data_IF_269270257460
#
_entry.id   IF_269270257460
#
_cell.length_a   1.000
_cell.length_b   1.000
_cell.length_c   1.000
_cell.angle_alpha   90.00
_cell.angle_beta   90.00
_cell.angle_gamma   90.00
#
_symmetry.space_group_name_H-M   'P 1'
#
loop_
_entity.id
_entity.type
_entity.pdbx_description
1 polymer ?
#
# COMPACT_ATOMS: atom_id res chain seq x y z
N UNK A 1 10.92 15.65 4.81
CA UNK A 1 10.31 14.08 4.78
C UNK A 1 10.65 13.31 3.96
N UNK A 2 10.47 12.37 4.00
CA UNK A 2 10.67 10.86 3.57
C UNK A 2 9.61 9.80 3.91
N UNK A 3 9.57 8.86 3.04
CA UNK A 3 8.81 7.64 3.82
C UNK A 3 9.82 6.34 2.83
N UNK A 4 9.02 5.38 2.65
CA UNK A 4 9.57 4.05 1.89
C UNK A 4 9.82 4.20 0.78
N UNK A 5 11.00 3.76 -0.38
CA UNK A 5 11.18 3.41 -1.50
C UNK A 5 10.14 3.70 -2.69
N UNK A 6 9.27 2.91 -2.09
CA UNK A 6 8.11 2.20 -2.92
C UNK A 6 6.63 3.41 -2.42
N UNK A 7 6.79 4.35 -2.84
CA UNK A 7 5.61 5.44 -2.36
C UNK A 7 4.33 4.90 -2.95
N UNK A 8 3.61 4.91 -1.92
CA UNK A 8 1.76 4.79 -2.36
C UNK A 8 1.20 6.10 -2.00
N UNK A 9 -0.23 6.14 -1.82
CA UNK A 9 -0.92 7.48 -1.51
C UNK A 9 -0.51 7.66 -0.19
N UNK A 10 -0.76 6.81 0.82
CA UNK A 10 -0.55 6.67 2.23
C UNK A 10 0.57 7.58 2.67
N UNK A 11 1.72 6.86 2.33
CA UNK A 11 3.03 7.84 2.38
C UNK A 11 3.43 9.04 1.88
N UNK A 12 3.04 9.33 0.26
CA UNK A 12 3.15 10.78 -0.15
C UNK A 12 1.69 11.44 0.82
N UNK A 13 1.37 11.20 0.85
CA UNK A 13 -0.16 11.62 1.74
C UNK A 13 0.27 12.62 3.34
N UNK A 14 0.74 11.57 3.70
CA UNK A 14 1.42 11.85 5.48
C UNK A 14 2.77 12.65 5.03
N UNK A 15 3.33 12.62 3.81
CA UNK A 15 4.55 13.51 3.71
C UNK A 15 4.36 14.88 3.01
N UNK A 16 2.84 14.91 2.53
CA UNK A 16 2.44 16.60 2.08
C UNK A 16 2.01 17.23 3.42
N UNK A 17 1.00 16.45 4.37
CA UNK A 17 0.33 16.89 5.27
C UNK A 17 1.70 17.80 6.24
N UNK A 18 2.63 16.60 6.44
CA UNK A 18 3.89 17.04 7.36
C UNK A 18 4.86 18.60 6.91
N UNK A 19 4.72 18.17 5.24
CA UNK A 19 5.26 19.81 4.32
C UNK A 19 4.07 20.81 4.54
N UNK A 20 2.75 20.90 4.61
CA UNK A 20 1.95 21.88 5.36
C UNK A 20 2.50 22.29 6.51
N UNK A 21 2.12 21.82 7.58
CA UNK A 21 2.48 21.69 8.84
C UNK A 21 3.83 22.60 8.74
N UNK A 22 5.22 22.31 8.66
CA UNK A 22 6.52 23.16 8.31
C UNK A 22 5.94 24.38 7.53
N UNK A 23 5.30 24.57 6.07
CA UNK A 23 5.37 25.46 5.45
C UNK A 23 4.50 26.47 6.41
N UNK A 24 3.73 26.28 7.41
CA UNK A 24 2.74 27.33 8.21
C UNK A 24 4.07 27.53 9.49
N UNK A 25 4.85 26.63 9.52
CA UNK A 25 6.06 27.50 10.34
C UNK A 25 6.80 28.53 10.19
N UNK A 26 6.89 28.84 8.49
CA UNK A 26 8.19 29.38 7.97
C UNK A 26 8.78 28.73 7.56
N UNK A 27 9.25 27.17 7.87
CA UNK A 27 10.11 26.39 7.30
C UNK A 27 10.62 26.11 5.49
N UNK A 28 11.41 26.19 5.97
CA UNK A 28 11.79 25.26 4.27
C UNK A 28 11.39 24.05 4.30
N UNK A 29 10.84 23.50 2.86
CA UNK A 29 10.53 21.77 3.34
C UNK A 29 10.75 21.12 2.25
N UNK A 30 11.51 20.00 2.24
CA UNK A 30 11.42 19.34 1.20
C UNK A 30 11.01 17.42 1.55
N UNK A 31 10.49 17.24 0.10
CA UNK A 31 10.18 15.81 -0.18
C UNK A 31 10.99 15.02 -0.57
N UNK A 32 11.53 13.70 0.38
CA UNK A 32 12.38 12.85 -0.61
C UNK A 32 11.05 12.01 -1.77
N UNK A 33 11.25 11.92 -2.78
CA UNK A 33 10.69 10.75 -3.45
C UNK A 33 11.66 9.68 -4.07
N UNK A 34 11.51 8.70 -4.02
CA UNK A 34 12.20 7.77 -5.15
C UNK A 34 12.12 8.03 -6.85
N UNK A 35 13.08 7.38 -7.56
CA UNK A 35 12.78 7.47 -8.97
C UNK A 35 11.75 6.86 -9.18
N UNK A 36 10.95 7.30 -9.94
CA UNK A 36 9.85 6.68 -11.17
C UNK A 36 8.96 5.58 -10.15
N UNK A 37 7.72 6.17 -9.07
CA UNK A 37 6.96 5.49 -8.66
C UNK A 37 5.25 5.40 -9.65
N UNK A 38 5.11 4.58 -10.46
CA UNK A 38 4.03 4.53 -11.64
C UNK A 38 3.14 4.53 -10.21
N UNK A 39 2.72 3.81 -9.43
CA UNK A 39 2.03 4.57 -8.37
C UNK A 39 1.11 5.88 -7.83
N UNK A 40 2.29 6.81 -7.69
CA UNK A 40 1.47 7.89 -7.30
C UNK A 40 1.94 9.24 -8.02
N UNK A 41 2.85 9.04 -9.22
CA UNK A 41 2.76 9.76 -10.66
C UNK A 41 1.87 10.94 -10.82
N UNK A 42 0.65 10.71 -10.96
CA UNK A 42 -0.87 11.47 -11.01
C UNK A 42 -0.81 12.58 -10.26
N UNK A 43 -0.73 11.96 -8.95
CA UNK A 43 -0.55 13.38 -7.80
C UNK A 43 0.68 13.83 -7.64
N UNK A 44 1.77 13.22 -8.22
CA UNK A 44 2.84 14.03 -7.93
C UNK A 44 3.08 15.16 -9.23
N UNK A 45 2.48 14.63 -10.41
CA UNK A 45 2.42 15.28 -11.40
C UNK A 45 1.71 16.89 -11.28
N UNK A 46 0.46 16.89 -10.21
CA UNK A 46 -0.47 17.60 -10.21
C UNK A 46 0.32 18.65 -8.78
N UNK A 47 1.21 17.92 -8.19
CA UNK A 47 1.09 19.13 -7.11
C UNK A 47 2.40 19.90 -7.34
N UNK A 48 3.58 18.94 -8.59
CA UNK A 48 4.63 20.04 -8.93
C UNK A 48 3.96 20.88 -10.19
N UNK A 49 3.19 20.81 -10.91
CA UNK A 49 2.22 21.94 -12.07
C UNK A 49 2.04 23.42 -10.87
N UNK A 50 1.57 23.44 -9.39
CA UNK A 50 1.43 24.45 -8.68
C UNK A 50 2.34 24.94 -7.90
N UNK A 51 2.86 26.23 -8.35
CA UNK A 51 3.46 27.05 -8.15
C UNK A 51 4.30 27.21 -6.27
N UNK A 52 2.97 26.33 -5.85
CA UNK A 52 2.94 27.06 -4.23
C UNK A 52 3.83 25.71 -3.83
N UNK A 53 4.31 24.13 -4.52
CA UNK A 53 5.33 23.52 -4.46
C UNK A 53 6.00 23.54 -4.93
N UNK A 54 6.81 24.66 -5.45
CA UNK A 54 7.93 24.64 -6.39
C UNK A 54 9.54 24.63 -5.72
N UNK A 55 10.03 23.31 -5.79
CA UNK A 55 11.40 22.92 -5.09
C UNK A 55 10.83 21.50 -3.99
N UNK A 56 9.68 21.58 -3.78
CA UNK A 56 9.36 20.78 -2.43
C UNK A 56 9.61 19.51 -2.66
N UNK A 57 9.97 18.71 -4.10
CA UNK A 57 10.07 17.20 -4.33
C UNK A 57 11.71 17.36 -4.34
N UNK A 58 12.44 16.56 -4.03
CA UNK A 58 13.87 16.29 -4.29
C UNK A 58 14.27 14.61 -4.28
N UNK A 59 15.58 14.05 -5.32
CA UNK A 59 15.22 12.45 -4.72
C UNK A 59 16.58 12.45 -4.21
N UNK A 60 16.64 11.40 -4.06
CA UNK A 60 17.51 10.47 -3.33
C UNK A 60 18.75 11.08 -3.81
N UNK A 61 19.72 11.58 -2.47
CA UNK A 61 20.79 11.80 -2.62
C UNK A 61 21.05 13.46 -2.81
N UNK A 62 20.22 14.26 -3.17
CA UNK A 62 20.23 15.45 -4.08
C UNK A 62 20.44 16.74 -2.67
N UNK A 63 19.78 16.05 -1.12
CA UNK A 63 19.74 16.45 0.05
C UNK A 63 21.65 16.93 0.74
N UNK A 64 22.25 16.10 -0.25
CA UNK A 64 23.78 15.88 0.50
C UNK A 64 23.98 17.54 0.56
N UNK A 65 23.83 18.24 0.57
CA UNK A 65 24.25 19.96 0.64
C UNK A 65 23.34 20.60 1.81
N UNK A 66 22.39 20.11 1.76
CA UNK A 66 21.02 20.76 2.95
C UNK A 66 20.67 19.95 4.22
N UNK A 67 21.29 18.35 3.98
CA UNK A 67 20.69 17.92 5.50
C UNK A 67 22.55 18.77 6.49
N UNK A 68 21.80 19.11 7.29
CA UNK A 68 22.65 20.28 9.11
C UNK A 68 21.82 19.36 9.93
N UNK A 69 22.59 19.98 10.76
CA UNK A 69 22.46 19.21 12.05
C UNK A 69 21.23 20.20 12.52
N UNK A 70 20.61 21.27 12.12
CA UNK A 70 19.99 22.21 12.58
C UNK A 70 18.40 21.32 11.79
N UNK A 71 18.80 21.16 10.68
CA UNK A 71 17.10 19.90 9.85
C UNK A 71 16.50 19.24 11.11
N UNK A 72 15.37 18.51 10.85
CA UNK A 72 14.41 17.87 10.87
C UNK A 72 13.97 16.82 10.22
N UNK A 73 14.53 15.70 9.95
CA UNK A 73 14.06 14.29 9.22
C UNK A 73 12.63 13.45 10.15
N UNK A 74 11.76 14.40 9.00
CA UNK A 74 10.23 13.35 9.34
C UNK A 74 9.79 12.42 8.76
N UNK A 75 10.57 10.91 9.09
CA UNK A 75 9.95 9.45 8.44
C UNK A 75 8.31 9.15 8.43
N UNK A 76 7.79 9.30 7.56
CA UNK A 76 6.31 9.07 7.52
C UNK A 76 5.89 7.55 6.81
N UNK A 77 4.49 7.20 7.38
CA UNK A 77 4.38 5.67 7.05
C UNK A 77 5.70 4.34 6.56
N UNK A 78 7.05 4.50 7.43
CA UNK A 78 7.74 3.82 7.73
C UNK A 78 8.65 3.81 9.02
N UNK A 79 9.36 2.93 9.78
CA UNK A 79 10.09 3.25 10.65
C UNK A 79 11.10 2.22 10.34
N UNK A 80 11.48 1.56 9.38
CA UNK A 80 12.63 0.06 9.08
C UNK A 80 13.42 1.00 8.07
N UNK A 81 14.96 1.42 8.61
CA UNK A 81 15.44 2.04 7.58
C UNK A 81 16.18 1.35 6.13
N UNK A 82 16.01 0.22 5.87
CA UNK A 82 16.56 -0.29 4.79
C UNK A 82 15.39 -0.16 3.48
N UNK A 83 14.46 0.22 4.01
CA UNK A 83 13.11 0.52 3.49
C UNK A 83 13.10 1.86 3.29
N UNK A 84 13.07 2.73 3.37
CA UNK A 84 13.47 4.45 3.72
C UNK A 84 13.87 4.98 2.07
N UNK A 85 13.21 5.78 1.21
CA UNK A 85 13.69 6.70 0.17
C UNK A 85 15.11 6.83 0.40
N UNK A 86 15.77 7.58 1.30
CA UNK A 86 16.90 7.81 1.47
C UNK A 86 17.34 7.16 2.82
N UNK A 87 17.84 6.07 2.98
CA UNK A 87 18.35 5.39 4.40
C UNK A 87 19.59 6.80 5.15
N UNK A 88 20.50 6.76 3.95
CA UNK A 88 21.74 8.48 4.32
C UNK A 88 21.35 9.04 4.88
N UNK A 89 19.94 9.54 5.31
CA UNK A 89 19.76 10.95 6.05
C UNK A 89 19.60 11.00 7.41
N UNK A 90 19.04 9.40 7.39
CA UNK A 90 19.66 9.09 9.03
C UNK A 90 20.35 8.95 9.64
N UNK A 91 21.87 9.48 9.01
CA UNK A 91 23.34 9.18 9.58
C UNK A 91 23.83 11.07 9.47
N UNK A 92 22.63 11.96 8.44
CA UNK A 92 23.68 13.17 8.51
C UNK A 92 22.71 14.17 9.45
N UNK A 93 20.75 13.62 9.36
CA UNK A 93 20.19 14.54 10.40
C UNK A 93 19.86 13.92 11.69
N UNK A 94 20.34 14.42 13.04
CA UNK A 94 20.08 13.54 14.19
C UNK A 94 18.96 13.81 14.87
N UNK A 95 17.92 14.59 14.17
CA UNK A 95 16.90 14.91 14.74
C UNK A 95 15.76 14.33 13.81
N UNK A 96 15.17 12.96 14.24
CA UNK A 96 14.39 12.41 13.68
C UNK A 96 13.35 12.20 14.44
N UNK A 97 11.96 12.41 13.45
CA UNK A 97 10.51 12.29 14.29
C UNK A 97 9.96 11.18 12.70
N UNK A 98 9.27 10.17 14.16
CA UNK A 98 8.73 9.09 12.83
C UNK A 98 7.36 9.07 13.62
N UNK A 99 6.34 8.96 12.26
CA UNK A 99 4.81 9.07 12.09
C UNK A 99 4.56 7.93 11.17
N UNK A 100 4.08 6.68 11.90
CA UNK A 100 4.09 5.45 11.46
C UNK A 100 2.40 4.61 12.05
N UNK A 101 1.73 4.15 11.30
CA UNK A 101 0.76 3.29 11.69
C UNK A 101 0.62 1.52 11.89
N UNK A 102 1.97 1.22 11.21
CA UNK A 102 2.56 -0.36 10.92
C UNK A 102 2.90 -0.74 12.47
N UNK A 103 2.65 -2.38 12.32
CA UNK A 103 3.69 -2.76 13.83
C UNK A 103 4.79 -2.71 13.73
N UNK A 104 4.79 -2.33 14.85
CA UNK A 104 6.73 -2.18 15.25
C UNK A 104 7.61 -3.34 15.34
N UNK A 105 8.70 -3.05 14.15
CA UNK A 105 9.59 -4.27 13.82
C UNK A 105 10.70 -4.31 14.96
N UNK A 106 11.74 -4.85 14.90
CA UNK A 106 12.98 -5.03 15.89
C UNK A 106 13.91 -4.25 14.89
N UNK A 107 13.90 -4.34 13.92
CA UNK A 107 14.77 -3.06 13.25
C UNK A 107 14.12 -1.99 12.86
N UNK A 108 14.51 -1.12 13.80
CA UNK A 108 13.88 0.41 13.60
C UNK A 108 14.78 1.55 13.61
N UNK A 109 14.72 2.49 13.31
CA UNK A 109 15.09 3.72 13.04
C UNK A 109 15.97 3.88 14.39
N UNK A 110 17.15 4.25 14.52
CA UNK A 110 17.92 4.45 15.88
C UNK A 110 17.95 5.80 16.53
N UNK A 111 17.55 5.92 17.63
CA UNK A 111 17.75 7.02 18.34
C UNK A 111 16.92 8.04 17.90
N UNK A 112 15.33 7.97 17.55
CA UNK A 112 14.58 9.31 16.99
C UNK A 112 14.44 10.30 18.26
N UNK A 113 14.14 11.41 17.93
CA UNK A 113 13.68 12.51 19.10
C UNK A 113 12.17 11.92 19.41
N UNK A 114 11.57 11.62 18.90
CA UNK A 114 9.94 11.11 18.66
C UNK A 114 9.59 10.21 18.03
N UNK A 115 8.66 9.42 18.29
CA UNK A 115 7.94 8.62 17.51
C UNK A 115 6.24 8.57 18.20
N UNK A 116 5.91 8.70 17.11
CA UNK A 116 4.51 8.90 17.07
C UNK A 116 3.61 7.34 16.11
N UNK A 117 3.54 6.28 16.95
CA UNK A 117 3.40 4.70 16.60
C UNK A 117 1.73 4.28 16.78
N UNK A 118 0.99 4.31 15.67
CA UNK A 118 -0.41 4.04 16.35
C UNK A 118 -1.04 2.96 15.76
N UNK A 119 -0.81 1.75 15.70
CA UNK A 119 -1.20 0.46 15.13
C UNK A 119 -2.97 0.53 14.73
N UNK A 120 -3.70 0.79 15.65
CA UNK A 120 -4.94 1.31 15.83
C UNK A 120 -5.83 2.32 14.26
N UNK A 121 -4.95 2.92 14.20
CA UNK A 121 -4.94 4.27 13.53
C UNK A 121 -4.96 3.23 11.48
N UNK A 122 -6.30 3.69 10.73
CA UNK A 122 -6.25 2.92 9.39
C UNK A 122 -4.67 3.69 8.75
N UNK A 123 -4.17 4.95 8.60
CA UNK A 123 -3.19 4.90 8.28
C UNK A 123 -2.27 6.11 8.59
N UNK A 124 -1.14 6.70 7.82
CA UNK A 124 -0.09 7.41 8.52
C UNK A 124 -0.97 9.30 7.94
N UNK A 125 -1.00 9.07 6.98
CA UNK A 125 -2.00 10.09 6.62
C UNK A 125 -3.57 10.52 7.51
N UNK A 126 -4.07 9.37 8.21
CA UNK A 126 -4.88 9.81 9.49
C UNK A 126 -4.32 10.53 10.42
N UNK A 127 -3.13 9.99 11.09
CA UNK A 127 -2.54 10.24 11.80
C UNK A 127 -1.84 11.69 11.90
N UNK A 128 -1.16 12.02 10.93
CA UNK A 128 -0.96 13.47 9.94
C UNK A 128 -1.95 14.14 9.98
N UNK A 129 -2.74 13.87 9.42
CA UNK A 129 -4.62 14.55 9.86
C UNK A 129 -5.00 15.09 11.30
N UNK A 130 -4.59 14.22 12.00
CA UNK A 130 -5.24 14.24 13.18
C UNK A 130 -4.23 15.16 14.09
N UNK A 131 -2.56 15.30 13.60
CA UNK A 131 -1.60 15.56 13.81
C UNK A 131 -2.08 17.64 13.81
N UNK A 132 -2.56 18.01 12.23
CA UNK A 132 -2.89 18.87 11.70
C UNK A 132 -4.27 19.70 12.52
N UNK A 133 -5.24 18.95 12.83
CA UNK A 133 -6.55 19.41 13.57
C UNK A 133 -6.05 20.14 14.96
N UNK A 134 -4.71 19.36 15.43
CA UNK A 134 -4.87 20.17 16.93
C UNK A 134 -3.52 21.14 16.74
N UNK A 135 -2.68 21.54 15.41
CA UNK A 135 -1.27 21.89 15.26
C UNK A 135 -1.09 23.48 15.75
N UNK A 136 -2.33 24.30 15.16
CA UNK A 136 -2.88 25.65 15.82
C UNK A 136 -3.17 26.01 14.59
N UNK A 137 -4.09 27.43 14.80
CA UNK A 137 -5.33 27.90 14.40
C UNK A 137 -4.81 28.25 13.04
N UNK A 138 -3.66 28.43 13.19
CA UNK A 138 -2.52 29.04 12.08
C UNK A 138 -2.44 28.25 10.20
N UNK A 139 -2.73 27.04 10.66
CA UNK A 139 -2.03 25.90 9.63
C UNK A 139 -3.56 25.27 9.18
N UNK A 140 -3.84 25.67 7.75
CA UNK A 140 -4.53 25.21 7.30
C UNK A 140 -4.27 24.43 5.15
N UNK A 141 -4.41 23.07 5.55
CA UNK A 141 -4.40 22.18 4.59
C UNK A 141 -4.90 23.10 3.03
N UNK A 142 -4.20 23.64 2.18
CA UNK A 142 -4.45 23.61 0.75
C UNK A 142 -5.18 22.46 0.66
N UNK A 143 -6.20 22.62 -1.15
CA UNK A 143 -7.27 21.94 -1.40
C UNK A 143 -6.10 20.56 -2.21
N UNK A 144 -5.02 20.82 -2.59
CA UNK A 144 -3.98 20.13 -2.59
C UNK A 144 -3.40 18.90 -1.70
N UNK A 145 -2.92 19.96 -0.37
CA UNK A 145 -2.42 19.18 0.67
C UNK A 145 -3.53 17.72 1.35
N UNK A 146 -5.08 18.45 1.19
CA UNK A 146 -6.08 17.69 1.96
C UNK A 146 -6.48 16.70 0.76
N UNK A 147 -6.37 16.74 -0.14
CA UNK A 147 -7.09 16.03 -1.12
C UNK A 147 -5.52 14.71 -1.78
N UNK A 148 -4.46 15.50 -0.91
CA UNK A 148 -3.13 13.88 -0.85
C UNK A 148 -2.90 13.34 0.29
N UNK A 149 -3.60 14.10 1.44
CA UNK A 149 -3.99 12.90 2.80
C UNK A 149 -5.42 12.08 2.92
N UNK A 150 -6.14 12.76 2.18
CA UNK A 150 -7.58 12.03 1.64
C UNK A 150 -7.67 10.50 0.76
N UNK A 151 -6.53 11.06 -0.21
CA UNK A 151 -6.27 9.89 -0.63
C UNK A 151 -5.45 8.70 -0.28
N UNK A 152 -4.45 9.15 0.54
CA UNK A 152 -4.00 8.21 1.47
C UNK A 152 -4.43 7.67 2.45
N UNK A 153 -5.70 8.06 3.47
CA UNK A 153 -6.89 7.23 3.85
C UNK A 153 -7.77 6.30 3.04
N UNK A 154 -7.97 6.66 1.88
CA UNK A 154 -8.76 6.16 1.04
C UNK A 154 -8.03 4.82 0.47
N UNK A 155 -7.26 5.09 -0.39
CA UNK A 155 -6.39 3.71 -0.18
C UNK A 155 -6.27 2.71 0.66
N UNK A 156 -5.48 3.19 2.17
CA UNK A 156 -5.59 2.05 3.03
C UNK A 156 -6.63 1.62 3.39
N UNK A 157 -7.56 2.44 3.76
CA UNK A 157 -9.48 1.82 3.66
C UNK A 157 -10.09 0.75 2.66
N UNK A 158 -9.24 0.70 1.76
CA UNK A 158 -9.91 0.15 1.13
C UNK A 158 -11.48 1.29 0.55
N UNK A 159 -11.70 2.61 0.58
CA UNK A 159 -12.87 3.37 0.40
C UNK A 159 -14.03 3.17 1.84
N UNK A 160 -12.85 3.52 2.82
CA UNK A 160 -13.52 3.18 4.09
C UNK A 160 -14.22 1.74 4.42
N UNK A 161 -13.89 0.45 3.65
CA UNK A 161 -14.45 -0.87 4.16
C UNK A 161 -13.41 -1.50 5.05
N UNK A 162 -12.22 -1.29 5.11
CA UNK A 162 -11.19 -1.95 6.49
C UNK A 162 -10.47 -1.24 6.77
N UNK A 163 -10.40 -1.25 8.21
CA UNK A 163 -9.90 -0.69 9.10
C UNK A 163 -10.13 0.74 9.26
N UNK A 164 -10.87 1.25 8.96
CA UNK A 164 -11.63 2.53 9.38
C UNK A 164 -12.33 2.66 10.61
N UNK A 165 -12.31 3.42 11.78
CA UNK A 165 -12.61 3.84 12.87
C UNK A 165 -13.19 5.15 13.02
N UNK A 166 -13.95 5.38 13.78
CA UNK A 166 -14.42 6.71 13.88
C UNK A 166 -13.26 7.82 14.13
N UNK A 167 -11.79 8.44 14.43
CA UNK A 167 -11.12 8.78 14.00
C UNK A 167 -10.68 8.71 12.76
N UNK A 168 -10.81 8.15 12.20
CA UNK A 168 -10.51 7.60 10.53
C UNK A 168 -11.74 8.80 9.64
N UNK A 169 -12.97 8.54 10.04
CA UNK A 169 -13.83 9.04 9.50
C UNK A 169 -14.03 11.06 9.96
N UNK A 170 -13.56 11.26 11.56
CA UNK A 170 -13.11 12.65 11.56
C UNK A 170 -11.93 13.16 11.08
N UNK A 171 -11.25 12.89 10.56
CA UNK A 171 -9.87 12.72 10.11
C UNK A 171 -10.54 13.07 8.16
N UNK A 172 -11.05 12.30 7.49
CA UNK A 172 -11.80 12.44 6.34
C UNK A 172 -13.27 13.63 6.39
N UNK A 173 -13.54 13.72 7.56
CA UNK A 173 -14.57 14.60 7.49
C UNK A 173 -13.47 16.66 7.35
N UNK A 174 -12.61 16.23 8.45
CA UNK A 174 -11.67 17.79 8.78
C UNK A 174 -10.75 17.62 6.92
N UNK A 175 -10.74 17.01 6.60
CA UNK A 175 -9.95 16.90 5.23
C UNK A 175 -11.19 17.52 4.41
N UNK A 176 -12.04 16.96 4.13
CA UNK A 176 -13.58 17.74 3.37
C UNK A 176 -13.98 18.70 3.58
N UNK A 177 -13.66 19.21 5.05
CA UNK A 177 -13.73 20.64 4.88
C UNK A 177 -12.60 21.55 4.73
N UNK A 178 -11.47 20.92 4.70
CA UNK A 178 -10.21 21.92 4.10
C UNK A 178 -10.00 21.88 2.45
N UNK A 179 -10.85 21.43 1.79
CA UNK A 179 -11.45 21.37 0.22
C UNK A 179 -10.39 20.09 -0.24
N UNK A 180 -10.84 18.64 0.28
CA UNK A 180 -10.25 17.89 -0.06
C UNK A 180 -11.20 17.00 -1.15
N UNK A 181 -11.02 16.93 -2.38
CA UNK A 181 -11.50 16.53 -3.57
C UNK A 181 -11.82 15.18 -4.16
N UNK A 182 -12.79 14.39 -3.53
CA UNK A 182 -13.16 13.17 -3.39
C UNK A 182 -13.59 12.59 -5.29
N UNK A 183 -13.90 13.35 -6.15
CA UNK A 183 -13.84 13.16 -7.89
C UNK A 183 -12.49 13.30 -8.05
N UNK A 184 -11.94 14.14 -7.82
CA UNK A 184 -10.19 13.86 -8.23
C UNK A 184 -9.31 13.09 -7.75
N UNK A 185 -9.24 12.12 -6.40
CA UNK A 185 -9.07 11.10 -5.76
C UNK A 185 -9.48 10.16 -6.20
N UNK A 186 -11.49 10.10 -6.68
CA UNK A 186 -11.34 9.07 -7.62
C UNK A 186 -10.66 8.94 -9.03
N UNK A 187 -10.55 9.82 -10.07
CA UNK A 187 -9.55 9.80 -10.77
C UNK A 187 -8.49 9.00 -10.85
N UNK A 188 -7.60 9.37 -9.81
CA UNK A 188 -6.58 8.96 -9.37
C UNK A 188 -6.37 7.32 -9.41
N UNK A 189 -7.19 7.09 -8.76
CA UNK A 189 -7.28 5.30 -9.08
C UNK A 189 -8.23 4.81 -10.56
N UNK A 190 -8.57 5.86 -11.37
CA UNK A 190 -9.52 5.00 -12.77
C UNK A 190 -7.57 4.16 -13.37
N UNK A 191 -8.87 2.93 -13.90
CA UNK A 191 -7.24 2.30 -14.47
C UNK A 191 -7.88 2.49 -16.16
N UNK A 192 -6.86 1.98 -17.11
CA UNK A 192 -7.06 2.17 -18.59
C UNK A 192 -8.37 1.23 -18.87
N UNK A 193 -9.01 1.34 -20.21
CA UNK A 193 -10.17 1.11 -20.72
C UNK A 193 -9.50 -0.75 -20.65
N UNK A 194 -8.54 -1.15 -20.99
CA UNK A 194 -7.69 -2.60 -21.53
C UNK A 194 -7.34 -3.07 -20.21
N UNK A 195 -6.93 -3.04 -18.79
CA UNK A 195 -6.66 -2.93 -17.80
C UNK A 195 -8.29 -3.22 -17.10
N UNK A 196 -8.94 -2.98 -17.36
CA UNK A 196 -10.48 -2.84 -16.94
C UNK A 196 -11.03 -4.29 -17.07
N UNK A 197 -10.77 -3.95 -18.50
CA UNK A 197 -12.03 -5.33 -20.01
C UNK A 197 -11.05 -6.67 -19.28
N UNK A 198 -9.12 -6.55 -19.13
CA UNK A 198 -8.60 -7.66 -18.90
C UNK A 198 -9.41 -8.67 -17.38
N UNK A 199 -9.27 -7.23 -16.50
CA UNK A 199 -9.71 -7.85 -14.92
C UNK A 199 -11.11 -7.99 -15.29
N UNK A 200 -12.12 -7.79 -15.52
CA UNK A 200 -13.31 -8.06 -15.72
C UNK A 200 -13.23 -9.74 -16.41
N UNK A 201 -12.59 -9.77 -17.44
CA UNK A 201 -12.47 -11.16 -17.97
C UNK A 201 -11.61 -12.14 -17.40
N UNK A 202 -10.72 -11.95 -16.05
CA UNK A 202 -9.79 -12.67 -15.57
C UNK A 202 -10.81 -13.18 -14.21
N UNK A 203 -11.65 -12.39 -13.95
CA UNK A 203 -12.43 -12.58 -12.88
C UNK A 203 -13.77 -13.82 -13.72
N UNK A 204 -14.77 -13.25 -14.66
CA UNK A 204 -15.49 -13.84 -15.60
C UNK A 204 -15.35 -15.66 -15.48
N UNK A 205 -13.82 -15.34 -15.95
CA UNK A 205 -12.68 -16.99 -16.47
C UNK A 205 -12.36 -17.76 -15.22
N UNK A 206 -12.66 -17.22 -13.86
CA UNK A 206 -12.38 -18.01 -12.50
C UNK A 206 -13.57 -19.19 -12.64
N UNK A 207 -12.68 -20.38 -11.72
CA UNK A 207 -13.75 -21.19 -11.48
C UNK A 207 -14.11 -21.64 -9.92
N UNK A 208 -14.77 -21.96 -9.53
CA UNK A 208 -15.13 -22.16 -8.11
C UNK A 208 -14.98 -23.71 -7.51
N UNK A 209 -14.10 -24.12 -6.63
CA UNK A 209 -14.07 -25.33 -6.36
C UNK A 209 -14.96 -25.13 -4.76
N UNK A 210 -15.15 -26.67 -4.70
CA UNK A 210 -15.21 -26.87 -3.07
C UNK A 210 -14.42 -26.48 -2.14
N UNK A 211 -14.66 -26.00 -0.96
CA UNK A 211 -14.27 -25.56 0.19
C UNK A 211 -14.20 -24.07 -0.11
N UNK A 212 -14.94 -23.37 -0.45
CA UNK A 212 -14.73 -21.88 -0.62
C UNK A 212 -13.22 -21.36 -1.66
N UNK A 213 -12.80 -22.25 -2.22
CA UNK A 213 -11.73 -21.99 -2.94
C UNK A 213 -12.03 -21.63 -4.92
N UNK A 214 -11.73 -20.35 -5.15
CA UNK A 214 -11.88 -19.37 -6.22
C UNK A 214 -10.32 -19.83 -7.21
N UNK A 215 -9.92 -20.80 -8.28
CA UNK A 215 -8.97 -20.31 -9.22
C UNK A 215 -9.08 -19.44 -10.35
N UNK A 216 -8.51 -18.63 -10.54
CA UNK A 216 -8.46 -17.77 -12.38
C UNK A 216 -6.98 -18.32 -12.80
N UNK A 217 -7.06 -17.73 -13.84
CA UNK A 217 -5.65 -17.56 -14.98
C UNK A 217 -5.95 -16.14 -15.71
N UNK A 218 -4.43 -15.59 -16.14
CA UNK A 218 -4.36 -14.51 -17.09
C UNK A 218 -2.82 -15.08 -17.89
N UNK A 219 -3.50 -15.80 -19.54
CA UNK A 219 -2.74 -16.60 -20.08
C UNK A 219 -2.42 -15.44 -20.86
N UNK A 220 -2.70 -14.25 -21.07
CA UNK A 220 -1.93 -13.01 -21.75
C UNK A 220 -0.47 -13.00 -21.35
N UNK A 221 0.50 -12.46 -21.95
CA UNK A 221 1.27 -11.54 -21.26
C UNK A 221 1.19 -9.96 -21.17
N UNK A 222 0.73 -9.56 -19.76
CA UNK A 222 -0.10 -8.35 -19.86
C UNK A 222 1.41 -7.57 -19.32
N UNK A 223 1.81 -6.48 -19.15
CA UNK A 223 2.42 -5.55 -18.70
C UNK A 223 2.15 -5.44 -17.18
N UNK A 224 1.04 -5.60 -16.66
CA UNK A 224 0.17 -4.80 -15.70
C UNK A 224 0.01 -6.70 -14.83
N UNK A 225 0.35 -8.14 -15.24
CA UNK A 225 -0.42 -8.73 -15.47
C UNK A 225 -0.72 -9.20 -14.07
N UNK A 226 0.66 -8.88 -12.81
CA UNK A 226 0.70 -9.41 -11.74
C UNK A 226 -0.50 -8.25 -10.72
N UNK A 227 -0.42 -7.34 -11.41
CA UNK A 227 -1.47 -6.09 -11.13
C UNK A 227 -2.90 -6.59 -10.93
N UNK A 228 -3.18 -7.00 -12.51
CA UNK A 228 -4.32 -7.15 -12.36
C UNK A 228 -4.99 -8.94 -11.81
N UNK A 229 -3.93 -9.83 -11.82
CA UNK A 229 -4.34 -10.68 -10.89
C UNK A 229 -4.40 -10.98 -9.32
N UNK A 230 -3.27 -9.68 -8.69
CA UNK A 230 -3.73 -9.00 -7.68
C UNK A 230 -5.16 -8.70 -7.24
N UNK A 231 -5.40 -8.00 -8.12
CA UNK A 231 -7.11 -7.11 -8.06
C UNK A 231 -7.95 -8.10 -8.60
N UNK A 232 -8.00 -8.87 -9.07
CA UNK A 232 -8.82 -9.90 -9.71
C UNK A 232 -9.33 -10.94 -8.16
N UNK A 233 -7.69 -11.25 -7.82
CA UNK A 233 -8.07 -12.06 -6.32
C UNK A 233 -8.60 -11.57 -5.26
N UNK A 234 -8.00 -10.34 -4.89
CA UNK A 234 -8.97 -9.53 -3.88
C UNK A 234 -10.36 -9.10 -4.29
N UNK A 235 -11.10 -9.24 -5.57
CA UNK A 235 -12.19 -9.15 -6.06
C UNK A 235 -12.95 -9.98 -5.90
N UNK A 236 -12.58 -11.26 -6.09
CA UNK A 236 -13.25 -12.24 -5.99
C UNK A 236 -13.19 -13.01 -4.44
N UNK A 237 -13.12 -12.11 -3.43
CA UNK A 237 -12.79 -13.00 -2.05
C UNK A 237 -14.04 -12.08 -1.43
N UNK A 238 -14.83 -10.97 -2.21
CA UNK A 238 -16.20 -10.48 -2.24
C UNK A 238 -17.46 -11.43 -2.62
N UNK A 239 -17.17 -12.42 -3.45
CA UNK A 239 -18.09 -13.68 -3.65
C UNK A 239 -18.73 -14.40 -2.38
N UNK A 240 -19.89 -14.04 -2.37
CA UNK A 240 -19.99 -15.21 -1.35
C UNK A 240 -19.85 -16.73 -0.69
N UNK A 241 -19.05 -16.83 0.10
CA UNK A 241 -18.75 -18.64 0.50
C UNK A 241 -17.40 -18.62 -0.14
N UNK A 242 -16.66 -17.60 -0.52
CA UNK A 242 -15.40 -17.83 -1.04
C UNK A 242 -14.33 -17.30 0.12
N UNK A 243 -13.53 -18.02 0.57
CA UNK A 243 -12.63 -18.28 1.52
C UNK A 243 -11.09 -17.91 0.89
N UNK A 244 -10.64 -18.54 -0.45
CA UNK A 244 -9.71 -18.08 -0.34
C UNK A 244 -9.64 -18.20 -2.24
N UNK A 245 -8.84 -17.07 -2.70
CA UNK A 245 -8.77 -17.09 -4.14
C UNK A 245 -7.48 -16.67 -4.31
N UNK A 246 -7.14 -17.73 -6.10
CA UNK A 246 -5.71 -17.50 -6.58
C UNK A 246 -6.19 -17.16 -7.79
N UNK A 247 -4.91 -16.87 -8.23
CA UNK A 247 -4.68 -16.44 -9.65
C UNK A 247 -3.60 -16.71 -10.34
N UNK A 248 -3.38 -17.27 -11.30
CA UNK A 248 -1.97 -17.61 -11.77
C UNK A 248 -2.12 -16.84 -13.24
N UNK A 249 -1.02 -16.42 -13.62
CA UNK A 249 -0.62 -15.68 -14.55
C UNK A 249 0.81 -15.59 -15.20
N UNK A 250 0.75 -15.55 -16.43
CA UNK A 250 2.08 -15.40 -17.50
C UNK A 250 2.71 -13.83 -17.09
N UNK A 251 4.03 -14.07 -16.76
CA UNK A 251 4.91 -12.91 -16.71
C UNK A 251 5.97 -12.86 -17.85
N UNK A 252 6.52 -12.39 -18.34
CA UNK A 252 7.76 -11.86 -19.14
C UNK A 252 9.14 -13.08 -19.20
N UNK A 253 9.23 -13.82 -19.82
CA UNK A 253 10.17 -14.88 -20.04
C UNK A 253 9.33 -16.02 -20.15
N UNK A 254 9.46 -17.47 -19.26
CA UNK A 254 8.95 -18.33 -19.47
C UNK A 254 8.85 -18.57 -17.76
N UNK A 255 8.18 -17.15 -17.26
CA UNK A 255 8.00 -17.59 -15.62
C UNK A 255 6.56 -17.59 -15.54
N UNK A 256 5.72 -17.88 -14.60
CA UNK A 256 4.77 -17.87 -14.17
C UNK A 256 4.51 -17.16 -12.86
N UNK A 257 3.72 -16.43 -12.79
CA UNK A 257 3.60 -15.71 -11.67
C UNK A 257 2.30 -16.01 -10.80
N UNK A 258 1.72 -16.10 -9.52
CA UNK A 258 0.79 -16.46 -8.97
C UNK A 258 0.38 -15.12 -7.54
N UNK A 259 -0.59 -15.14 -7.58
CA UNK A 259 -0.88 -14.45 -6.67
C UNK A 259 -2.43 -14.75 -5.82
N UNK A 260 -2.38 -14.93 -4.38
CA UNK A 260 -3.43 -15.70 -3.39
C UNK A 260 -3.85 -14.81 -2.41
N UNK A 261 -4.98 -15.21 -2.13
CA UNK A 261 -5.80 -14.02 -0.87
C UNK A 261 -6.58 -15.23 -0.85
N UNK A 262 -6.66 -14.17 1.07
CA UNK A 262 -7.81 -15.25 1.93
C UNK A 262 -8.53 -14.26 2.60
N UNK A 263 -9.80 -14.77 3.34
CA UNK A 263 -10.39 -13.77 4.31
C UNK A 263 -9.77 -14.05 5.43
N UNK A 264 -8.97 -14.67 5.68
CA UNK A 264 -7.92 -14.82 7.38
C UNK A 264 -8.75 -16.13 7.73
N UNK A 265 -9.48 -16.98 7.51
CA UNK A 265 -9.63 -18.20 7.77
C UNK A 265 -8.20 -19.35 7.47
N UNK A 266 -7.67 -18.81 6.09
CA UNK A 266 -6.52 -19.84 5.94
C UNK A 266 -5.23 -18.95 5.45
N UNK A 267 -4.44 -20.31 5.66
CA UNK A 267 -2.92 -18.92 4.95
C UNK A 267 -2.45 -19.78 4.11
N UNK A 268 -2.34 -18.83 3.38
CA UNK A 268 -2.60 -18.62 1.96
C UNK A 268 -0.29 -18.85 1.85
N UNK A 269 0.11 -18.32 2.77
CA UNK A 269 1.22 -18.58 2.58
C UNK A 269 2.36 -19.43 2.53
N UNK A 270 1.57 -20.65 3.27
CA UNK A 270 2.07 -22.13 3.19
C UNK A 270 1.70 -22.80 1.93
N UNK A 271 0.71 -22.70 1.08
CA UNK A 271 0.78 -22.84 -0.29
C UNK A 271 1.73 -22.20 -1.40
N UNK A 272 1.73 -20.92 -1.02
CA UNK A 272 2.75 -20.51 -1.87
C UNK A 272 4.44 -20.64 -1.46
N UNK A 273 4.79 -21.05 -0.68
CA UNK A 273 5.86 -21.40 -0.17
C UNK A 273 6.43 -22.30 -0.72
N UNK A 274 5.12 -24.12 -0.76
CA UNK A 274 5.22 -24.53 -1.91
C UNK A 274 6.11 -24.82 -3.03
N UNK A 275 5.68 -23.53 -3.45
CA UNK A 275 5.90 -22.97 -5.22
C UNK A 275 7.37 -21.87 -4.89
N UNK A 276 8.48 -22.46 -3.89
CA UNK A 276 9.48 -21.07 -3.59
C UNK A 276 9.03 -19.82 -3.25
N UNK A 277 7.64 -19.07 -3.35
CA UNK A 277 7.05 -18.18 -2.74
C UNK A 277 6.65 -17.82 -1.35
N UNK A 278 6.51 -16.27 -1.07
CA UNK A 278 6.30 -16.07 0.58
C UNK A 278 5.28 -15.41 0.41
N UNK A 279 4.88 -14.38 1.55
CA UNK A 279 4.06 -13.29 1.74
C UNK A 279 3.72 -13.37 3.53
N UNK A 280 2.02 -12.76 3.63
CA UNK A 280 1.37 -13.38 4.50
C UNK A 280 0.33 -13.95 4.84
N UNK A 281 -0.17 -14.43 5.90
CA UNK A 281 -1.21 -15.28 6.10
C UNK A 281 -2.50 -15.12 5.19
N UNK A 282 -2.49 -13.89 4.38
CA UNK A 282 -4.21 -13.49 4.02
C UNK A 282 -3.91 -12.88 2.62
N UNK A 283 -1.93 -13.11 2.10
CA UNK A 283 -1.61 -12.28 0.90
C UNK A 283 -0.16 -12.80 0.71
N UNK A 284 -0.21 -13.64 -0.24
CA UNK A 284 0.73 -13.94 -0.99
C UNK A 284 1.04 -14.29 -2.21
N UNK A 285 2.33 -14.77 -2.30
CA UNK A 285 2.68 -14.68 -4.36
C UNK A 285 3.74 -15.56 -3.97
N UNK A 286 3.98 -16.19 -5.55
CA UNK A 286 5.01 -17.15 -6.23
C UNK A 286 5.60 -16.67 -7.46
N UNK A 287 6.77 -17.39 -7.67
CA UNK A 287 6.89 -16.89 -9.21
C UNK A 287 7.69 -18.43 -9.85
N UNK A 288 7.52 -19.56 -10.65
CA UNK A 288 7.26 -20.75 -10.78
C UNK A 288 8.44 -20.23 -12.50
N UNK A 289 9.58 -20.62 -12.74
CA UNK A 289 10.10 -20.90 -13.86
C UNK A 289 10.17 -22.22 -14.53
N UNK A 290 10.34 -21.51 -15.79
CA UNK A 290 10.31 -22.78 -16.68
C UNK A 290 9.09 -24.23 -16.82
N UNK A 291 7.61 -23.78 -16.39
CA UNK A 291 7.02 -24.91 -16.57
C UNK A 291 5.71 -23.53 -17.24
N UNK A 292 4.83 -24.40 -17.89
CA UNK A 292 3.40 -24.09 -18.64
C UNK A 292 2.10 -23.35 -17.37
N UNK A 293 1.85 -22.42 -17.50
CA UNK A 293 1.11 -21.80 -17.29
C UNK A 293 -0.29 -23.07 -16.75
N UNK A 294 -0.71 -23.91 -17.71
CA UNK A 294 -1.67 -25.19 -17.72
C UNK A 294 -1.09 -25.76 -16.10
N UNK A 295 -0.10 -26.23 -16.18
CA UNK A 295 0.41 -27.15 -15.37
C UNK A 295 0.17 -26.71 -13.99
N UNK A 296 1.04 -25.09 -13.88
CA UNK A 296 1.16 -24.36 -12.36
C UNK A 296 -0.27 -24.83 -11.87
N UNK A 297 -1.24 -23.88 -12.95
CA UNK A 297 -2.68 -23.65 -12.22
C UNK A 297 -3.24 -25.59 -12.01
N UNK A 298 -3.18 -26.60 -11.93
CA UNK A 298 -3.37 -27.35 -12.07
C UNK A 298 -2.24 -27.87 -10.73
N UNK A 299 -0.98 -27.79 -10.59
CA UNK A 299 -0.84 -27.99 -9.20
C UNK A 299 -1.05 -27.12 -7.84
N UNK A 300 -1.51 -25.82 -8.62
CA UNK A 300 -1.86 -25.04 -7.67
C UNK A 300 -3.22 -25.29 -7.05
N UNK A 301 -4.88 -26.04 -7.81
CA UNK A 301 -5.90 -26.43 -7.74
C UNK A 301 -5.54 -27.65 -6.49
N UNK A 302 -4.58 -28.35 -6.98
CA UNK A 302 -4.47 -29.50 -5.89
C UNK A 302 -4.17 -29.35 -4.60
N UNK A 303 -2.47 -28.60 -4.27
CA UNK A 303 -2.14 -27.93 -3.22
C UNK A 303 -3.52 -27.48 -2.66
N UNK A 304 -4.01 -26.07 -2.85
CA UNK A 304 -5.11 -25.13 -2.48
C UNK A 304 -6.56 -26.29 -2.14
N UNK A 305 -6.63 -27.51 -2.40
CA UNK A 305 -7.84 -28.25 -2.02
C UNK A 305 -7.59 -29.20 -0.77
N UNK A 306 -6.55 -29.96 -0.97
CA UNK A 306 -5.87 -30.68 -0.05
C UNK A 306 -5.20 -30.06 1.22
N UNK A 307 -4.95 -28.39 0.82
CA UNK A 307 -4.87 -27.77 2.18
C UNK A 307 -6.11 -27.50 2.74
N UNK A 308 -7.13 -27.10 2.11
CA UNK A 308 -8.61 -26.78 2.75
C UNK A 308 -8.94 -28.36 3.51
N UNK A 309 -8.64 -29.42 2.51
CA UNK A 309 -9.42 -30.67 3.41
C UNK A 309 -8.27 -30.85 5.08
N UNK A 310 -7.42 -30.71 4.99
CA UNK A 310 -6.65 -30.70 6.01
C UNK A 310 -7.32 -29.85 7.35
N UNK A 311 -7.40 -28.66 6.60
CA UNK A 311 -8.16 -27.15 7.72
C UNK A 311 -9.36 -28.05 8.35
N UNK A 312 -10.21 -28.11 7.34
CA UNK A 312 -11.43 -28.66 8.08
C UNK A 312 -11.82 -29.60 8.70
N UNK A 313 -10.28 -30.43 8.55
CA UNK A 313 -10.52 -31.96 9.66
C UNK A 313 -10.12 -31.72 10.80
N UNK A 314 -9.09 -30.56 11.28
CA UNK A 314 -8.64 -30.23 11.95
C UNK A 314 -9.54 -29.10 12.95
N UNK A 315 -9.98 -28.56 12.28
CA UNK A 315 -11.56 -28.23 13.03
C UNK A 315 -12.36 -28.57 13.48
N UNK A 316 -12.49 -30.02 12.83
CA UNK A 316 -14.00 -30.58 13.00
C UNK A 316 -13.04 -31.34 14.67
N UNK A 317 -12.21 -31.71 14.53
CA UNK A 317 -11.67 -32.46 15.53
C UNK A 317 -10.84 -31.75 16.91
N UNK A 318 -11.66 -30.15 16.75
CA UNK A 318 -11.24 -29.37 18.04
C UNK A 318 -12.52 -29.25 18.33
N UNK A 319 -13.18 -29.58 17.73
CA UNK A 319 -14.84 -28.72 18.38
C UNK A 319 -15.64 -30.01 18.80
N UNK A 320 -15.26 -31.60 18.88
CA UNK A 320 -15.56 -32.35 19.90
C UNK A 320 -14.66 -32.46 21.17
#
# INVERSE_FOLDING_TARGET
>A
VMGHHNEDYDCFGAAMGVACMARALGKTVHIVLSEMNEGIDRIVDMVQKDEAYENLFVRPGDLAGVASQSAVLVVVDAHIPHILADPTLLERIPKIVVIDHHRRSENFVKNPLLVYIETASSSASELVTELLMYFGENVRPTRLDATALYSGIVVDTKNFNVGAGVRTFDAAAYLRRSGADPVLVRALFQSDYETTVALARAKANAEFFPGGLIVGSIPERLANGQIIAAQAADGMLRVDGVRMSIYVFQMAGDMVGISARSTGEMNVQVIMEAFGGGGHANVAGAQVKDAPLATVRAEVIERARAYIEESDQSESHTAG
#
